data_IF_581822998442
#
_entry.id   IF_581822998442
#
_cell.length_a   1.000
_cell.length_b   1.000
_cell.length_c   1.000
_cell.angle_alpha   90.00
_cell.angle_beta   90.00
_cell.angle_gamma   90.00
#
_symmetry.space_group_name_H-M   'P 1'
#
loop_
_entity.id
_entity.type
_entity.pdbx_description
1 polymer ?
#
# COMPACT_ATOMS: atom_id res chain seq x y z
N UNK A 1 11.19 -2.66 -14.64
CA UNK A 1 10.09 -1.56 -13.84
C UNK A 1 8.48 -1.91 -13.09
N UNK A 2 8.57 -2.09 -12.48
CA UNK A 2 7.47 -2.86 -12.14
C UNK A 2 5.66 -1.79 -12.38
N UNK A 3 5.16 -2.72 -13.39
CA UNK A 3 4.15 -2.00 -14.29
C UNK A 3 3.21 -1.27 -12.90
N UNK A 4 2.62 -0.45 -13.69
CA UNK A 4 1.80 0.24 -12.46
C UNK A 4 0.23 -1.27 -12.28
N UNK A 5 0.21 -2.26 -12.90
CA UNK A 5 -0.96 -3.49 -12.57
C UNK A 5 -0.43 -3.87 -12.02
N UNK A 6 0.99 -4.21 -11.95
CA UNK A 6 1.57 -5.29 -10.92
C UNK A 6 1.72 -4.55 -9.34
N UNK A 7 1.72 -3.24 -9.26
CA UNK A 7 1.35 -2.84 -8.23
C UNK A 7 0.05 -2.26 -7.32
N UNK A 8 -0.83 -2.23 -8.56
CA UNK A 8 -2.38 -2.66 -8.18
C UNK A 8 -2.84 -3.85 -8.08
N UNK A 9 -2.30 -4.77 -8.56
CA UNK A 9 -2.33 -6.26 -8.32
C UNK A 9 -1.87 -6.61 -6.82
N UNK A 10 -0.82 -5.76 -6.28
CA UNK A 10 -0.29 -6.01 -4.90
C UNK A 10 -1.28 -5.42 -4.21
N UNK A 11 -2.10 -4.45 -4.20
CA UNK A 11 -2.75 -3.45 -3.62
C UNK A 11 -3.87 -4.09 -3.55
N UNK A 12 -4.72 -4.53 -4.43
CA UNK A 12 -5.59 -5.55 -4.39
C UNK A 12 -5.78 -6.57 -3.73
N UNK A 13 -4.81 -7.44 -3.71
CA UNK A 13 -4.48 -8.76 -3.10
C UNK A 13 -4.48 -8.07 -1.27
N UNK A 14 -3.52 -6.91 -0.90
CA UNK A 14 -3.14 -7.08 0.16
C UNK A 14 -5.01 -6.73 0.62
N UNK A 15 -5.74 -5.33 0.11
CA UNK A 15 -6.96 -5.15 0.59
C UNK A 15 -7.94 -5.87 0.57
N UNK A 16 -7.79 -7.25 -0.24
CA UNK A 16 -8.96 -8.70 -0.28
C UNK A 16 -8.63 -9.53 1.14
N UNK A 17 -7.07 -9.74 0.95
CA UNK A 17 -6.76 -10.67 2.65
C UNK A 17 -6.98 -9.85 3.85
N UNK A 18 -6.23 -8.19 3.90
CA UNK A 18 -6.47 -7.97 5.40
C UNK A 18 -7.49 -6.71 5.32
N UNK A 19 -8.20 -6.56 4.32
CA UNK A 19 -9.32 -5.32 4.41
C UNK A 19 -8.74 -3.92 4.96
N UNK A 20 -9.31 -3.67 6.31
CA UNK A 20 -9.04 -2.19 6.48
C UNK A 20 -7.72 -2.28 7.71
N UNK A 21 -7.22 -3.15 7.32
CA UNK A 21 -5.71 -3.60 7.82
C UNK A 21 -4.51 -3.54 6.53
N UNK A 22 -5.02 -3.45 5.69
CA UNK A 22 -3.74 -3.45 4.33
C UNK A 22 -3.44 -2.24 4.26
N UNK A 23 -3.72 -0.84 4.61
CA UNK A 23 -2.95 0.40 4.64
C UNK A 23 -1.29 -0.07 6.06
N UNK A 24 -2.03 -0.21 7.23
CA UNK A 24 -1.11 -0.53 8.03
C UNK A 24 0.18 -1.83 7.72
N UNK A 25 -0.17 -2.51 7.17
CA UNK A 25 0.42 -4.18 6.35
C UNK A 25 1.36 -3.48 5.78
N UNK A 26 1.05 -2.83 4.32
CA UNK A 26 1.56 -1.88 3.57
C UNK A 26 2.92 -0.58 4.08
N UNK A 27 2.18 -0.06 5.10
CA UNK A 27 3.54 0.80 5.92
C UNK A 27 4.57 -0.28 6.46
N UNK A 28 4.35 -1.09 7.72
CA UNK A 28 4.89 -1.78 7.99
C UNK A 28 6.08 -2.71 7.17
N UNK A 29 5.64 -3.39 5.89
CA UNK A 29 6.51 -3.54 5.34
C UNK A 29 7.39 -2.74 4.49
N UNK A 30 6.97 -1.07 4.40
CA UNK A 30 7.78 -0.25 3.88
C UNK A 30 9.03 -0.11 4.91
N UNK A 31 8.63 0.35 6.15
CA UNK A 31 9.35 0.03 7.34
C UNK A 31 10.44 -0.97 7.16
N UNK A 32 10.19 -2.23 6.85
CA UNK A 32 10.78 -3.22 7.03
C UNK A 32 12.19 -3.24 6.06
N UNK A 33 11.92 -2.67 4.83
CA UNK A 33 12.37 -2.37 3.94
C UNK A 33 13.69 -1.19 4.13
N UNK A 34 13.17 -0.10 4.70
CA UNK A 34 14.25 0.87 5.32
C UNK A 34 14.99 0.09 6.21
N UNK A 35 14.89 -0.66 6.80
CA UNK A 35 15.25 -1.14 8.44
C UNK A 35 16.50 -1.75 7.18
N UNK A 36 16.06 -2.46 6.16
CA UNK A 36 16.89 -3.47 5.82
C UNK A 36 18.08 -2.91 4.51
N UNK A 37 17.53 -1.29 4.72
CA UNK A 37 18.76 -0.18 3.47
C UNK A 37 18.08 -0.39 2.07
N UNK A 38 17.10 -1.02 2.21
CA UNK A 38 16.20 -0.88 0.77
C UNK A 38 15.32 -0.44 0.24
N UNK A 39 15.92 1.01 -0.34
CA UNK A 39 15.05 2.37 -1.16
C UNK A 39 14.20 1.85 -1.81
N UNK A 40 14.48 0.62 -2.65
CA UNK A 40 13.76 0.14 -3.81
C UNK A 40 12.60 -0.01 -3.21
N UNK A 41 12.60 -1.09 -2.59
CA UNK A 41 12.01 -1.92 -1.96
C UNK A 41 10.83 -0.72 -1.44
N UNK A 42 11.06 0.19 -0.12
CA UNK A 42 10.61 1.08 0.10
C UNK A 42 9.33 1.72 -0.68
N UNK A 43 10.34 2.39 -1.79
CA UNK A 43 9.50 2.83 -2.79
C UNK A 43 8.22 2.28 -3.80
N UNK A 44 8.50 0.95 -3.48
CA UNK A 44 7.19 -0.16 -4.06
C UNK A 44 6.07 -0.40 -2.74
N UNK A 45 6.53 -0.64 -1.74
CA UNK A 45 5.26 -0.54 -0.69
C UNK A 45 4.62 0.97 -0.49
N UNK A 46 5.63 1.73 -1.01
CA UNK A 46 4.81 3.59 -0.62
C UNK A 46 3.51 3.43 -1.99
N UNK A 47 3.99 2.86 -3.06
CA UNK A 47 3.01 3.18 -4.27
C UNK A 47 2.00 2.11 -3.78
N UNK A 48 1.96 0.75 -3.67
CA UNK A 48 1.16 0.08 -2.66
C UNK A 48 0.03 0.51 -1.77
N UNK A 49 0.74 1.28 -1.27
CA UNK A 49 -0.11 1.73 0.29
C UNK A 49 -1.43 2.64 -0.48
N UNK A 50 -0.27 3.88 -1.30
CA UNK A 50 -1.31 4.90 -2.01
C UNK A 50 -2.47 4.42 -3.08
N UNK A 51 -2.09 2.97 -3.78
CA UNK A 51 -3.02 2.46 -4.14
C UNK A 51 -4.10 1.45 -3.65
N UNK A 52 -4.04 1.06 -2.24
CA UNK A 52 -4.78 0.73 -1.11
C UNK A 52 -5.95 1.57 -0.71
N UNK A 53 -4.77 3.24 -0.22
CA UNK A 53 -5.70 4.06 0.00
C UNK A 53 -6.82 4.50 -0.83
N UNK A 54 -6.19 4.82 -2.63
CA UNK A 54 -7.73 4.98 -2.91
C UNK A 54 -8.35 4.01 -4.22
N UNK A 55 -7.67 2.47 -3.31
CA UNK A 55 -9.23 1.63 -3.48
C UNK A 55 -9.78 1.28 -2.29
N UNK A 56 -10.04 1.66 -1.07
CA UNK A 56 -10.18 1.93 0.20
C UNK A 56 -11.47 3.01 0.24
N UNK A 57 -10.90 3.73 -0.72
CA UNK A 57 -11.75 5.11 -0.75
C UNK A 57 -11.32 5.87 0.29
N UNK A 58 -11.67 7.25 0.01
CA UNK A 58 -11.47 8.15 1.07
C UNK A 58 -11.57 7.90 2.63
N UNK A 59 -11.46 7.54 3.57
CA UNK A 59 -12.31 7.80 4.85
C UNK A 59 -13.46 8.75 4.76
N UNK A 60 -13.99 7.87 5.00
CA UNK A 60 -15.62 8.73 4.62
C UNK A 60 -15.42 10.29 5.93
N UNK A 61 -14.69 11.16 5.27
CA UNK A 61 -14.83 12.29 5.87
C UNK A 61 -15.87 13.24 5.40
N UNK A 62 -17.02 12.90 5.74
CA UNK A 62 -18.44 13.67 4.73
C UNK A 62 -18.08 15.40 5.99
N UNK A 63 -17.69 16.35 4.90
CA UNK A 63 -18.06 17.29 5.36
C UNK A 63 -19.62 17.94 5.14
N UNK A 64 -20.00 18.10 6.70
CA UNK A 64 -21.35 18.54 7.15
C UNK A 64 -21.12 20.03 7.87
#
# INVERSE_FOLDING_TARGET
MIDDRDIWRAANLLNREHKNHAEIVAARRADEMLERGDRGGQLVWHRIMREIVELQGPPLGKPN
#
